data_IF_482520024017
#
_entry.id   IF_482520024017
#
_cell.length_a   1.000
_cell.length_b   1.000
_cell.length_c   1.000
_cell.angle_alpha   90.00
_cell.angle_beta   90.00
_cell.angle_gamma   90.00
#
_symmetry.space_group_name_H-M   'P 1'
#
loop_
_entity.id
_entity.type
_entity.pdbx_description
1 polymer ?
#
# COMPACT_ATOMS: atom_id res chain seq x y z
N UNK A 1 -15.48 -3.14 73.55
CA UNK A 1 -15.72 -4.36 72.48
C UNK A 1 -16.71 -3.48 71.47
N UNK A 2 -16.84 -3.59 70.20
CA UNK A 2 -17.47 -3.23 69.02
C UNK A 2 -16.92 -1.46 67.83
N UNK A 3 -15.76 -1.64 67.60
CA UNK A 3 -15.42 -1.14 66.73
C UNK A 3 -14.76 -1.57 65.83
N UNK A 4 -14.31 -3.06 65.66
CA UNK A 4 -13.45 -3.74 64.45
C UNK A 4 -13.86 -4.48 63.77
N UNK A 5 -15.30 -4.93 63.73
CA UNK A 5 -16.09 -5.32 62.93
C UNK A 5 -16.75 -5.15 61.40
N UNK A 6 -16.53 -3.50 61.51
CA UNK A 6 -17.13 -2.68 60.48
C UNK A 6 -16.01 -2.04 59.62
N UNK A 7 -15.35 -2.47 59.33
CA UNK A 7 -14.13 -2.26 58.75
C UNK A 7 -13.64 -3.25 57.45
N UNK A 8 -14.04 -4.47 58.17
CA UNK A 8 -13.73 -6.01 57.17
C UNK A 8 -15.03 -6.18 56.22
N UNK A 9 -15.81 -5.87 56.63
CA UNK A 9 -16.96 -6.29 55.62
C UNK A 9 -17.08 -5.25 54.57
N UNK A 10 -16.80 -3.75 54.20
CA UNK A 10 -16.31 -2.90 53.51
C UNK A 10 -15.20 -3.31 51.89
N UNK A 11 -14.62 -4.11 52.69
CA UNK A 11 -13.06 -3.93 52.05
C UNK A 11 -13.43 -5.69 50.91
N UNK A 12 -13.97 -6.41 51.67
CA UNK A 12 -14.17 -7.86 50.57
C UNK A 12 -15.67 -7.01 49.34
N UNK A 13 -16.10 -6.33 49.58
CA UNK A 13 -17.47 -6.06 48.41
C UNK A 13 -16.41 -5.31 47.29
N UNK A 14 -15.21 -4.67 47.59
CA UNK A 14 -14.78 -3.53 46.69
C UNK A 14 -13.62 -4.67 45.87
N UNK A 15 -13.54 -5.98 46.15
CA UNK A 15 -12.56 -6.17 45.46
C UNK A 15 -13.37 -7.67 44.31
N UNK A 16 -14.67 -8.17 45.00
CA UNK A 16 -15.33 -8.44 43.68
C UNK A 16 -15.83 -7.58 42.64
N UNK A 17 -16.52 -6.33 42.61
CA UNK A 17 -16.63 -5.61 42.14
C UNK A 17 -15.51 -4.82 40.76
N UNK A 18 -14.35 -5.25 41.31
CA UNK A 18 -13.17 -4.45 40.70
C UNK A 18 -12.86 -5.75 39.94
N UNK A 19 -13.40 -7.13 40.20
CA UNK A 19 -12.90 -8.09 39.85
C UNK A 19 -13.63 -8.76 38.62
N UNK A 20 -15.02 -8.18 38.64
CA UNK A 20 -16.06 -8.32 37.58
C UNK A 20 -15.68 -7.43 36.50
N UNK A 21 -15.55 -5.86 37.22
CA UNK A 21 -15.12 -5.30 35.83
C UNK A 21 -14.09 -5.15 35.39
N UNK A 22 -13.46 -5.63 35.81
CA UNK A 22 -11.99 -6.33 34.43
C UNK A 22 -12.04 -7.35 33.87
N UNK A 23 -13.09 -8.04 33.92
CA UNK A 23 -13.38 -9.34 33.47
C UNK A 23 -14.55 -9.10 32.34
N UNK A 24 -15.32 -8.04 32.08
CA UNK A 24 -16.12 -7.44 30.95
C UNK A 24 -14.76 -6.53 29.90
N UNK A 25 -13.76 -6.18 30.30
CA UNK A 25 -13.08 -5.51 29.43
C UNK A 25 -12.09 -5.97 28.52
N UNK A 26 -12.21 -7.40 28.87
CA UNK A 26 -11.19 -8.21 27.89
C UNK A 26 -12.24 -9.45 27.04
N UNK A 27 -13.20 -8.49 26.90
CA UNK A 27 -13.57 -9.76 25.39
C UNK A 27 -13.18 -8.50 24.11
N UNK A 28 -11.91 -8.67 23.96
CA UNK A 28 -11.01 -8.32 22.88
C UNK A 28 -11.64 -9.47 21.65
N UNK A 29 -12.48 -9.13 20.51
CA UNK A 29 -12.33 -9.69 19.77
C UNK A 29 -11.74 -10.25 18.85
N UNK A 30 -11.74 -11.57 19.12
CA UNK A 30 -10.61 -12.16 18.24
C UNK A 30 -10.06 -12.03 17.17
N UNK A 31 -9.42 -11.87 16.31
CA UNK A 31 -8.55 -11.36 15.44
C UNK A 31 -9.67 -11.92 14.10
N UNK A 32 -9.74 -13.04 14.44
CA UNK A 32 -10.90 -14.13 13.62
C UNK A 32 -12.65 -13.75 13.05
N UNK A 33 -12.83 -12.84 13.88
CA UNK A 33 -14.27 -12.33 13.84
C UNK A 33 -14.16 -11.20 13.30
N UNK A 34 -12.92 -10.50 13.15
CA UNK A 34 -13.08 -9.41 12.02
C UNK A 34 -12.70 -9.31 10.50
N UNK A 35 -12.45 -10.80 10.11
CA UNK A 35 -12.16 -11.45 9.08
C UNK A 35 -13.42 -12.31 8.62
N UNK A 36 -13.92 -12.90 8.88
CA UNK A 36 -14.91 -13.58 9.18
C UNK A 36 -16.44 -12.81 8.75
N UNK A 37 -16.66 -11.42 9.16
CA UNK A 37 -17.86 -10.89 8.61
C UNK A 37 -18.21 -9.97 7.32
N UNK A 38 -16.80 -10.74 6.70
CA UNK A 38 -16.75 -9.65 5.43
C UNK A 38 -16.61 -10.23 4.16
N UNK A 39 -17.38 -11.72 3.86
CA UNK A 39 -17.26 -12.53 3.24
C UNK A 39 -18.37 -12.52 1.87
N UNK A 40 -19.48 -11.24 2.81
CA UNK A 40 -20.53 -11.14 1.60
C UNK A 40 -21.04 -10.08 1.16
N UNK A 41 -20.08 -8.88 0.95
CA UNK A 41 -20.38 -7.53 0.47
C UNK A 41 -19.41 -7.16 -0.19
N UNK A 42 -19.77 -6.94 -1.41
CA UNK A 42 -19.11 -6.75 -2.83
C UNK A 42 -18.67 -5.31 -2.79
N UNK A 43 -17.31 -4.70 -2.85
CA UNK A 43 -16.66 -3.58 -2.27
C UNK A 43 -17.54 -2.70 -2.31
N UNK A 44 -18.31 -1.78 -1.39
CA UNK A 44 -19.15 -0.52 -1.12
C UNK A 44 -18.33 0.91 -1.45
N UNK A 45 -17.35 0.93 -2.40
CA UNK A 45 -16.83 1.94 -3.05
C UNK A 45 -16.36 1.86 -4.40
N UNK A 46 -15.84 3.11 -5.03
CA UNK A 46 -15.67 2.69 -6.50
C UNK A 46 -14.47 1.91 -7.16
N UNK A 47 -14.46 1.34 -8.24
CA UNK A 47 -13.77 0.55 -8.59
C UNK A 47 -12.55 1.66 -9.12
N UNK A 48 -11.06 1.54 -8.43
CA UNK A 48 -10.10 2.52 -9.39
C UNK A 48 -9.21 1.77 -10.11
N UNK A 49 -10.02 0.55 -10.43
CA UNK A 49 -9.27 -0.41 -11.03
C UNK A 49 -9.31 0.39 -12.72
N UNK A 50 -7.67 0.20 -13.28
CA UNK A 50 -7.80 0.39 -14.70
C UNK A 50 -8.05 -0.93 -14.97
N UNK A 51 -9.43 -1.48 -15.63
CA UNK A 51 -9.79 -2.25 -16.61
C UNK A 51 -8.81 -2.90 -17.73
N UNK A 52 -8.36 -4.20 -17.70
CA UNK A 52 -7.51 -5.07 -18.94
C UNK A 52 -8.17 -4.99 -19.74
N UNK A 53 -7.82 -4.24 -21.31
CA UNK A 53 -8.39 -4.00 -22.48
C UNK A 53 -9.25 -2.71 -22.40
N UNK A 54 -9.52 -1.92 -21.59
CA UNK A 54 -10.39 -1.23 -21.71
C UNK A 54 -8.99 0.24 -21.68
N UNK A 55 -9.29 1.24 -22.34
CA UNK A 55 -8.50 2.66 -22.24
C UNK A 55 -8.94 4.13 -21.41
N UNK A 56 -8.66 4.04 -20.47
CA UNK A 56 -9.04 5.08 -19.67
C UNK A 56 -8.06 6.52 -20.24
N UNK A 57 -8.82 7.65 -19.88
CA UNK A 57 -8.54 8.76 -19.80
C UNK A 57 -8.07 9.47 -19.10
N UNK A 58 -6.72 9.69 -18.16
CA UNK A 58 -6.20 10.80 -16.85
C UNK A 58 -7.31 12.12 -16.84
N UNK A 59 -7.39 12.79 -18.19
CA UNK A 59 -8.31 13.61 -17.60
C UNK A 59 -9.54 13.82 -17.31
N UNK A 60 -9.84 12.68 -17.23
CA UNK A 60 -11.53 12.08 -16.76
C UNK A 60 -11.56 11.51 -15.86
N UNK A 61 -10.44 11.16 -14.93
CA UNK A 61 -10.47 10.95 -13.89
C UNK A 61 -10.48 12.25 -12.65
N UNK A 62 -11.40 12.55 -11.66
CA UNK A 62 -11.48 13.36 -11.24
C UNK A 62 -10.30 13.34 -9.71
N UNK A 63 -8.81 13.80 -9.82
CA UNK A 63 -8.44 13.57 -8.39
C UNK A 63 -8.76 14.00 -7.41
N UNK A 64 -9.66 14.98 -7.36
CA UNK A 64 -10.05 15.45 -5.62
C UNK A 64 -11.61 14.21 -5.26
N UNK A 65 -11.94 13.44 -5.98
CA UNK A 65 -12.49 12.19 -5.77
C UNK A 65 -12.93 11.57 -4.34
N UNK A 66 -13.48 11.57 -3.39
CA UNK A 66 -13.62 11.10 -2.73
C UNK A 66 -14.49 10.45 -1.75
N UNK A 67 -15.49 9.82 -2.39
CA UNK A 67 -17.21 9.47 -2.87
C UNK A 67 -17.66 10.34 -1.38
N UNK A 68 -18.35 9.41 -0.73
CA UNK A 68 -19.21 10.72 0.46
C UNK A 68 -18.36 11.33 1.40
N UNK A 69 -17.06 11.02 1.48
CA UNK A 69 -16.36 11.46 2.57
C UNK A 69 -15.72 12.72 2.28
N UNK A 70 -16.39 13.72 3.45
CA UNK A 70 -15.90 15.08 2.86
C UNK A 70 -14.85 15.88 3.53
N UNK A 71 -14.30 15.12 4.66
CA UNK A 71 -13.79 15.11 5.96
C UNK A 71 -12.63 14.36 6.30
N UNK A 72 -11.42 14.04 6.51
CA UNK A 72 -9.89 13.48 7.10
C UNK A 72 -11.15 12.39 8.23
N UNK A 73 -11.43 13.66 8.88
CA UNK A 73 -12.31 12.83 10.74
C UNK A 73 -13.11 11.46 10.19
N UNK A 74 -13.99 11.42 8.70
CA UNK A 74 -14.97 10.80 8.75
C UNK A 74 -14.47 9.23 8.22
N UNK A 75 -13.13 9.42 7.85
CA UNK A 75 -12.29 7.76 7.21
C UNK A 75 -11.48 7.51 8.64
N UNK A 76 -11.60 8.37 9.20
CA UNK A 76 -10.36 8.11 10.16
C UNK A 76 -10.60 6.38 11.16
N UNK A 77 -12.15 5.90 11.10
CA UNK A 77 -12.06 4.84 11.94
C UNK A 77 -11.67 3.96 11.00
N UNK A 78 -12.10 3.86 9.82
CA UNK A 78 -12.49 3.13 8.84
C UNK A 78 -10.74 2.64 8.58
N UNK A 79 -9.75 3.90 7.95
CA UNK A 79 -8.80 3.59 7.75
C UNK A 79 -7.67 2.79 9.25
N UNK A 80 -8.03 3.16 10.57
CA UNK A 80 -7.44 2.50 11.66
C UNK A 80 -7.95 1.14 11.09
N UNK A 81 -9.42 0.44 11.32
CA UNK A 81 -9.75 -1.02 10.73
C UNK A 81 -9.22 -1.16 9.66
N UNK A 82 -9.25 -0.83 8.63
CA UNK A 82 -8.21 -1.49 7.15
C UNK A 82 -7.29 -1.77 7.23
N UNK A 83 -6.29 -0.63 8.41
CA UNK A 83 -4.53 -1.14 8.63
C UNK A 83 -4.57 -2.47 9.27
N UNK A 84 -5.60 -2.82 10.33
CA UNK A 84 -5.60 -3.85 11.44
C UNK A 84 -5.93 -5.03 10.66
N UNK A 85 -6.54 -4.95 9.64
CA UNK A 85 -6.96 -6.11 8.69
C UNK A 85 -5.81 -6.52 7.77
N UNK A 86 -5.24 -5.01 7.19
CA UNK A 86 -4.03 -5.75 6.21
C UNK A 86 -2.93 -5.94 7.43
N UNK A 87 -2.41 -5.25 8.69
CA UNK A 87 -1.39 -6.02 9.51
C UNK A 87 -1.67 -7.70 10.06
N UNK A 88 -3.19 -7.96 10.03
CA UNK A 88 -3.31 -8.93 10.27
C UNK A 88 -3.30 -10.23 9.40
N UNK A 89 -3.78 -10.04 8.00
CA UNK A 89 -3.14 -10.63 6.57
C UNK A 89 -1.64 -10.91 6.12
N UNK A 90 -1.01 -9.79 6.64
CA UNK A 90 -0.07 -9.63 6.40
C UNK A 90 1.01 -10.91 7.40
N UNK A 91 0.94 -10.46 8.48
CA UNK A 91 1.67 -11.62 9.59
C UNK A 91 1.27 -13.08 9.14
N UNK A 92 -0.17 -13.17 8.49
CA UNK A 92 -0.56 -14.46 7.87
C UNK A 92 0.29 -15.01 6.70
N UNK A 93 0.69 -13.91 5.71
CA UNK A 93 1.45 -13.92 4.64
C UNK A 93 2.61 -14.11 4.87
N UNK A 94 3.77 -13.70 5.83
CA UNK A 94 4.77 -13.87 6.56
C UNK A 94 4.95 -15.38 7.39
N UNK A 95 4.01 -15.86 7.51
CA UNK A 95 3.76 -17.04 8.59
C UNK A 95 4.03 -18.21 7.52
N UNK A 96 3.05 -18.05 6.28
CA UNK A 96 2.61 -18.90 5.65
C UNK A 96 3.70 -19.52 4.12
N UNK A 97 4.27 -18.21 4.09
CA UNK A 97 6.22 -18.46 3.51
C UNK A 97 5.78 -19.02 2.45
N UNK A 98 4.82 -19.04 1.37
CA UNK A 98 4.53 -19.65 0.02
C UNK A 98 4.38 -18.36 -1.14
N UNK A 99 3.62 -17.38 -0.83
CA UNK A 99 3.29 -16.55 -1.76
C UNK A 99 3.61 -15.04 -1.27
N UNK A 100 3.95 -14.17 -2.33
CA UNK A 100 4.67 -13.21 -1.92
C UNK A 100 3.50 -11.74 -2.59
N UNK A 101 3.40 -10.65 -2.47
CA UNK A 101 3.05 -9.49 -2.59
C UNK A 101 4.36 -8.44 -3.13
N UNK A 102 3.87 -8.27 -4.45
CA UNK A 102 4.61 -6.82 -4.91
C UNK A 102 3.69 -5.36 -5.14
N UNK A 103 4.49 -4.76 -4.26
CA UNK A 103 3.71 -3.35 -4.86
C UNK A 103 3.86 -2.12 -5.58
N UNK A 104 3.52 -1.45 -6.84
CA UNK A 104 4.46 -0.60 -7.12
C UNK A 104 3.49 0.86 -7.18
N UNK A 105 4.61 1.65 -6.66
CA UNK A 105 3.57 2.60 -6.45
C UNK A 105 4.54 3.79 -7.22
N UNK A 106 3.45 4.39 -8.31
CA UNK A 106 3.87 5.35 -8.89
C UNK A 106 3.18 6.81 -9.20
N UNK A 107 3.59 8.20 -9.36
CA UNK A 107 2.59 9.10 -9.30
C UNK A 107 3.87 10.44 -9.52
N UNK A 108 3.42 11.53 -10.40
CA UNK A 108 4.23 12.39 -10.49
C UNK A 108 4.93 12.83 -9.10
N UNK A 109 6.14 13.72 -9.13
CA UNK A 109 6.55 14.10 -7.99
C UNK A 109 5.74 15.60 -6.86
N UNK A 110 6.24 15.21 -5.88
CA UNK A 110 5.43 15.17 -4.66
C UNK A 110 3.95 14.83 -4.50
N UNK A 111 3.62 13.71 -5.51
CA UNK A 111 2.27 12.84 -5.84
C UNK A 111 2.01 12.01 -4.32
N UNK A 112 2.66 11.63 -3.48
CA UNK A 112 3.12 11.44 -2.05
C UNK A 112 3.02 10.41 -1.92
N UNK A 113 4.36 8.90 -2.66
CA UNK A 113 4.33 8.27 -2.21
C UNK A 113 5.19 7.58 -0.99
N UNK A 114 5.72 8.49 -0.33
CA UNK A 114 6.41 8.40 0.96
C UNK A 114 5.38 8.49 1.74
N UNK A 115 4.12 9.31 1.60
CA UNK A 115 3.23 9.37 2.63
C UNK A 115 2.26 8.63 2.10
N UNK A 116 2.15 7.81 0.92
CA UNK A 116 1.43 6.38 1.50
C UNK A 116 1.84 5.37 2.07
N UNK A 117 3.07 5.33 1.84
CA UNK A 117 3.77 4.66 2.31
C UNK A 117 4.11 4.36 4.14
N UNK A 118 3.83 5.54 4.53
CA UNK A 118 4.53 6.22 6.14
C UNK A 118 2.78 5.75 6.31
N UNK A 119 1.69 5.94 5.49
CA UNK A 119 0.55 5.75 6.42
C UNK A 119 0.09 4.82 6.32
N UNK A 120 -0.28 4.08 5.13
CA UNK A 120 -0.78 3.01 4.37
C UNK A 120 0.04 1.76 5.82
N UNK A 121 1.03 1.66 5.71
CA UNK A 121 1.87 0.51 5.79
C UNK A 121 2.18 0.81 7.80
N UNK A 122 1.89 1.69 8.46
CA UNK A 122 1.53 1.89 9.97
C UNK A 122 0.92 0.88 10.91
N UNK A 123 2.28 -0.16 11.57
CA UNK A 123 1.49 -1.34 12.13
C UNK A 123 1.62 -2.69 11.67
N UNK A 124 1.99 -2.50 10.07
CA UNK A 124 2.79 -3.94 9.47
C UNK A 124 4.10 -4.27 10.54
N UNK A 125 4.51 -5.55 10.50
CA UNK A 125 5.71 -5.83 10.66
C UNK A 125 6.70 -5.62 9.78
N UNK A 126 7.61 -5.29 10.37
CA UNK A 126 8.67 -4.53 9.31
C UNK A 126 9.33 -5.78 8.82
N UNK A 127 9.46 -6.73 9.77
CA UNK A 127 10.29 -8.38 9.36
C UNK A 127 9.59 -8.97 7.65
N UNK A 128 8.24 -8.36 7.52
CA UNK A 128 7.47 -9.30 6.46
C UNK A 128 7.49 -8.40 5.26
N UNK A 129 8.04 -7.31 6.01
CA UNK A 129 7.65 -5.62 4.39
C UNK A 129 8.80 -5.31 4.43
N UNK A 130 9.24 -4.96 2.77
CA UNK A 130 10.35 -3.93 2.34
C UNK A 130 9.98 -2.89 1.46
N UNK A 131 10.77 -2.21 1.49
CA UNK A 131 10.60 -0.89 0.60
C UNK A 131 12.00 -0.40 0.03
N UNK A 132 11.84 -0.50 -1.40
CA UNK A 132 12.71 -0.07 -2.16
C UNK A 132 12.38 1.28 -3.02
N UNK A 133 13.20 2.68 -3.01
CA UNK A 133 12.89 3.55 -3.31
C UNK A 133 14.10 3.36 -4.19
N UNK A 134 13.55 3.28 -5.93
CA UNK A 134 14.21 3.87 -7.19
C UNK A 134 14.55 4.82 -7.90
N UNK A 135 15.86 5.25 -7.32
CA UNK A 135 16.54 6.44 -8.40
C UNK A 135 17.12 5.89 -9.60
N UNK A 136 17.78 7.26 -10.02
CA UNK A 136 18.57 6.88 -11.14
C UNK A 136 19.53 5.88 -11.36
N UNK A 137 19.42 5.21 -11.99
CA UNK A 137 20.53 3.71 -12.02
C UNK A 137 22.18 4.07 -11.82
N UNK A 138 22.57 3.57 -10.69
CA UNK A 138 24.03 3.28 -10.35
C UNK A 138 25.06 3.05 -12.17
N UNK A 139 26.17 2.98 -12.11
CA UNK A 139 26.72 2.50 -13.41
C UNK A 139 26.49 1.16 -13.28
N UNK A 140 26.77 0.35 -11.80
CA UNK A 140 26.46 -1.59 -12.34
C UNK A 140 25.42 -1.67 -12.93
N UNK A 141 24.23 -0.63 -12.19
CA UNK A 141 22.84 -1.16 -12.81
C UNK A 141 22.65 -0.67 -14.39
N UNK A 142 23.09 0.25 -14.91
CA UNK A 142 22.82 0.85 -16.01
C UNK A 142 23.99 -0.06 -16.64
N UNK A 143 24.65 -0.82 -16.31
CA UNK A 143 25.42 -2.09 -17.21
C UNK A 143 24.50 -3.17 -17.63
N UNK A 144 23.29 -3.54 -17.14
CA UNK A 144 22.49 -4.59 -17.20
C UNK A 144 21.55 -4.10 -18.00
N UNK A 145 20.30 -5.10 -18.27
CA UNK A 145 19.16 -5.06 -18.81
C UNK A 145 18.33 -3.78 -18.33
N UNK A 146 17.35 -3.24 -18.71
CA UNK A 146 16.40 -2.36 -17.53
C UNK A 146 15.81 -2.99 -16.37
N UNK A 147 15.45 -4.09 -16.27
CA UNK A 147 14.60 -5.15 -15.21
C UNK A 147 15.67 -5.77 -14.12
N UNK A 148 16.74 -5.68 -14.91
CA UNK A 148 17.59 -6.28 -13.72
C UNK A 148 17.64 -6.01 -12.34
N UNK A 149 17.32 -4.86 -12.09
CA UNK A 149 17.67 -3.94 -10.74
C UNK A 149 16.74 -4.25 -9.89
N UNK A 150 15.30 -4.23 -10.74
CA UNK A 150 13.75 -4.24 -10.32
C UNK A 150 13.57 -5.90 -9.82
N UNK A 151 14.50 -6.68 -10.97
CA UNK A 151 14.37 -8.45 -10.32
C UNK A 151 14.76 -8.78 -8.90
N UNK A 152 16.22 -8.30 -8.67
CA UNK A 152 16.99 -7.80 -7.43
C UNK A 152 15.87 -8.08 -6.37
N UNK A 153 15.08 -7.54 -6.51
CA UNK A 153 14.10 -6.35 -5.60
C UNK A 153 13.16 -7.26 -5.05
N UNK A 154 12.72 -7.76 -6.36
CA UNK A 154 11.38 -8.80 -6.16
C UNK A 154 11.07 -9.48 -4.56
N UNK A 155 9.81 -9.30 -4.43
CA UNK A 155 9.66 -10.00 -2.98
C UNK A 155 10.13 -11.71 -3.05
N UNK A 156 10.69 -12.14 -1.66
CA UNK A 156 10.46 -13.87 -1.63
C UNK A 156 9.43 -14.27 -1.45
N UNK A 157 9.38 -14.94 -0.91
CA UNK A 157 8.32 -15.68 0.09
C UNK A 157 7.58 -15.19 1.33
N UNK A 158 6.64 -15.26 1.63
CA UNK A 158 6.27 -14.75 2.84
C UNK A 158 6.02 -12.85 2.78
N UNK A 159 6.96 -12.27 1.97
CA UNK A 159 6.91 -10.95 2.04
C UNK A 159 5.85 -10.09 0.93
N UNK A 160 5.78 -9.17 1.67
CA UNK A 160 5.40 -7.51 0.94
C UNK A 160 6.00 -6.70 0.41
N UNK A 161 6.60 -6.51 -0.61
CA UNK A 161 7.74 -5.68 -1.06
C UNK A 161 7.24 -4.33 -1.96
N UNK A 162 7.65 -3.36 -1.70
CA UNK A 162 6.92 -1.98 -2.09
C UNK A 162 8.32 -1.24 -2.91
N UNK A 163 7.51 -1.14 -4.15
CA UNK A 163 8.55 -0.41 -5.05
C UNK A 163 7.67 1.05 -5.10
N UNK A 164 8.95 2.05 -4.65
CA UNK A 164 8.51 3.39 -4.57
C UNK A 164 9.47 4.11 -5.73
N UNK A 165 8.71 4.14 -6.85
CA UNK A 165 8.69 3.69 -8.56
C UNK A 165 9.58 2.59 -8.58
N UNK A 166 9.27 2.37 -10.12
CA UNK A 166 9.92 1.02 -10.46
C UNK A 166 10.19 1.22 -11.81
N UNK A 167 9.81 0.07 -12.65
CA UNK A 167 10.48 -0.19 -13.64
C UNK A 167 10.04 0.67 -14.81
N UNK A 168 8.41 0.78 -14.72
CA UNK A 168 7.74 1.88 -15.09
C UNK A 168 8.78 3.52 -15.44
N UNK A 169 10.07 3.79 -14.38
CA UNK A 169 10.45 4.87 -14.93
C UNK A 169 11.67 4.56 -16.00
N UNK A 170 11.35 3.66 -16.82
CA UNK A 170 12.15 2.86 -18.50
C UNK A 170 11.14 3.10 -19.05
N UNK A 171 10.09 3.22 -19.12
CA UNK A 171 8.98 3.99 -20.41
C UNK A 171 8.18 5.47 -19.73
N UNK A 172 8.79 6.02 -18.60
CA UNK A 172 8.17 7.44 -18.47
C UNK A 172 9.41 8.21 -18.50
N UNK A 173 10.30 8.48 -17.96
CA UNK A 173 11.44 9.52 -17.69
C UNK A 173 11.91 9.44 -19.08
N UNK A 174 12.33 8.10 -19.34
CA UNK A 174 13.01 7.87 -20.74
C UNK A 174 12.68 8.57 -21.71
N UNK A 175 10.88 8.60 -21.99
CA UNK A 175 10.44 9.12 -22.69
C UNK A 175 10.31 10.37 -22.88
N UNK A 176 9.93 11.06 -21.55
CA UNK A 176 9.61 12.36 -21.53
C UNK A 176 11.48 13.00 -21.58
N UNK A 177 11.93 12.49 -21.37
CA UNK A 177 13.63 13.01 -21.46
C UNK A 177 14.31 12.69 -23.00
N UNK A 178 13.62 11.85 -23.39
CA UNK A 178 14.13 11.37 -25.11
C UNK A 178 15.87 10.53 -24.15
N UNK A 179 15.53 9.94 -23.22
CA UNK A 179 16.78 9.26 -23.07
C UNK A 179 17.35 7.80 -24.06
N UNK A 180 16.16 7.60 -24.40
CA UNK A 180 16.03 6.25 -24.96
C UNK A 180 15.04 6.45 -26.38
N UNK A 181 15.28 5.93 -27.58
CA UNK A 181 14.42 5.70 -29.08
C UNK A 181 13.18 5.25 -28.59
N UNK A 182 12.49 6.47 -29.29
CA UNK A 182 10.99 5.69 -29.12
C UNK A 182 10.77 4.28 -29.69
N UNK A 183 11.18 3.81 -31.05
CA UNK A 183 11.30 2.21 -31.42
C UNK A 183 11.84 1.30 -30.26
N UNK A 184 12.58 1.69 -29.22
CA UNK A 184 12.94 0.83 -27.88
C UNK A 184 11.84 1.34 -26.71
N UNK A 185 11.70 2.23 -26.25
CA UNK A 185 11.27 2.18 -24.90
C UNK A 185 9.62 1.38 -25.10
N UNK A 186 9.15 1.53 -26.71
CA UNK A 186 7.62 1.19 -26.97
C UNK A 186 7.78 0.00 -26.83
N UNK A 187 9.01 -0.67 -26.99
CA UNK A 187 8.88 -2.43 -26.70
C UNK A 187 8.82 -2.83 -25.47
N UNK A 188 9.09 -1.75 -24.28
CA UNK A 188 9.79 -2.23 -23.11
C UNK A 188 8.01 -2.53 -22.56
N UNK A 189 7.06 -1.91 -23.08
CA UNK A 189 5.83 -2.42 -22.26
C UNK A 189 5.60 -3.58 -22.62
N UNK A 190 5.74 -4.25 -23.14
CA UNK A 190 5.49 -6.05 -23.66
C UNK A 190 6.26 -6.57 -22.90
N UNK A 191 7.20 -5.96 -22.59
CA UNK A 191 8.93 -6.83 -21.68
C UNK A 191 8.84 -6.74 -20.46
N UNK A 192 7.71 -5.51 -20.20
CA UNK A 192 7.16 -5.58 -18.54
C UNK A 192 6.35 -6.38 -18.24
N UNK A 193 5.26 -6.72 -19.35
CA UNK A 193 4.33 -7.26 -18.86
C UNK A 193 4.43 -9.06 -18.83
N UNK A 194 5.70 -9.23 -19.78
CA UNK A 194 6.13 -10.42 -19.96
C UNK A 194 6.99 -10.57 -18.26
N UNK A 195 7.45 -9.10 -17.66
CA UNK A 195 8.30 -9.41 -16.93
C UNK A 195 7.06 -9.98 -15.31
N UNK A 196 6.13 -9.16 -15.39
CA UNK A 196 5.28 -9.20 -14.49
C UNK A 196 4.45 -10.30 -14.59
N UNK A 197 3.96 -11.32 -15.78
CA UNK A 197 3.46 -12.28 -16.33
C UNK A 197 4.62 -13.66 -14.74
N UNK A 198 5.83 -13.64 -15.29
CA UNK A 198 6.95 -14.47 -14.93
C UNK A 198 6.79 -13.94 -13.42
N UNK A 199 6.67 -13.09 -12.63
CA UNK A 199 6.43 -12.84 -11.58
C UNK A 199 5.35 -13.75 -10.80
N UNK A 200 4.21 -13.19 -11.39
CA UNK A 200 2.91 -13.77 -10.90
C UNK A 200 2.52 -15.59 -11.04
N UNK A 201 3.69 -16.00 -12.54
CA UNK A 201 3.58 -17.71 -12.04
C UNK A 201 4.51 -18.26 -11.33
N UNK A 202 5.27 -16.83 -10.60
CA UNK A 202 5.85 -17.81 -9.22
C UNK A 202 5.34 -17.09 -8.33
N UNK A 203 4.24 -17.30 -8.11
CA UNK A 203 3.30 -16.81 -7.12
C UNK A 203 3.90 -15.43 -6.23
N UNK A 204 4.01 -14.64 -7.17
CA UNK A 204 4.13 -13.22 -6.75
C UNK A 204 2.78 -11.96 -7.04
N UNK A 205 1.80 -11.89 -6.47
CA UNK A 205 0.60 -11.31 -6.61
C UNK A 205 1.43 -9.56 -7.08
N UNK A 206 1.36 -9.36 -7.96
CA UNK A 206 1.60 -7.83 -8.28
C UNK A 206 0.10 -7.10 -8.51
N UNK A 207 0.40 -5.80 -8.10
CA UNK A 207 -0.55 -4.81 -7.50
C UNK A 207 0.32 -3.32 -7.81
N UNK A 208 -0.44 -2.17 -8.54
CA UNK A 208 -0.06 -1.24 -9.14
C UNK A 208 -0.99 -0.18 -8.43
N UNK A 209 -0.15 1.09 -8.16
CA UNK A 209 -1.05 2.20 -8.06
C UNK A 209 -0.02 3.41 -8.81
N UNK A 210 -1.32 4.17 -9.59
CA UNK A 210 -1.09 5.11 -9.74
C UNK A 210 -1.87 6.49 -8.79
N UNK A 211 -0.50 7.06 -8.18
CA UNK A 211 -1.42 7.78 -7.10
C UNK A 211 -1.41 9.39 -8.00
N UNK A 212 -3.27 9.56 -8.48
CA UNK A 212 -3.25 11.00 -9.53
C UNK A 212 -3.48 12.19 -8.57
N UNK A 213 -2.83 13.11 -9.23
CA UNK A 213 -3.34 14.32 -8.38
C UNK A 213 -3.37 15.62 -9.80
N UNK A 214 -3.59 16.87 -9.13
CA UNK A 214 -3.79 17.57 -10.23
C UNK A 214 -3.16 18.76 -9.80
N UNK A 215 -2.03 19.41 -11.32
CA UNK A 215 -1.31 20.49 -11.27
C UNK A 215 -1.29 21.54 -10.05
N UNK A 216 -2.59 21.78 -9.87
CA UNK A 216 -2.44 22.66 -8.86
C UNK A 216 -2.47 22.23 -7.55
N UNK A 217 -2.77 21.27 -7.13
CA UNK A 217 -2.27 20.23 -5.82
C UNK A 217 -0.69 20.26 -5.22
N UNK A 218 -0.33 19.41 -7.22
CA UNK A 218 1.26 19.60 -7.14
C UNK A 218 2.16 20.90 -6.61
N UNK A 219 1.67 22.14 -7.31
CA UNK A 219 2.25 23.32 -7.08
C UNK A 219 1.70 23.48 -5.34
N UNK A 220 0.82 23.58 -4.89
CA UNK A 220 0.38 23.61 -3.46
C UNK A 220 1.10 22.83 -2.31
N UNK A 221 1.64 21.61 -3.02
CA UNK A 221 2.22 20.45 -2.36
C UNK A 221 4.33 21.39 -2.07
N UNK A 222 4.60 21.56 -3.55
CA UNK A 222 5.68 22.13 -3.78
C UNK A 222 5.80 23.86 -2.62
N UNK A 223 4.74 24.57 -2.76
CA UNK A 223 4.79 25.95 -2.01
C UNK A 223 4.80 25.58 -0.36
N UNK A 224 3.83 24.35 -0.10
CA UNK A 224 4.02 23.57 1.22
C UNK A 224 5.36 23.54 1.82
N UNK A 225 6.54 22.60 1.02
CA UNK A 225 7.51 22.36 1.43
C UNK A 225 8.55 23.06 1.98
N UNK A 226 8.27 24.58 0.93
CA UNK A 226 9.01 25.76 1.04
C UNK A 226 9.06 26.35 2.63
N UNK A 227 7.43 26.77 2.77
CA UNK A 227 7.36 26.75 3.96
C UNK A 227 7.63 26.77 5.03
N UNK A 228 7.21 25.04 4.90
CA UNK A 228 7.68 24.27 6.27
C UNK A 228 9.00 23.78 6.53
N UNK A 229 9.48 24.77 7.05
CA UNK A 229 11.47 24.48 7.65
C UNK A 229 11.66 23.03 7.87
N UNK A 230 10.39 22.01 8.53
CA UNK A 230 11.45 20.43 8.58
C UNK A 230 10.69 19.74 7.20
N UNK A 231 10.60 20.32 6.10
CA UNK A 231 10.46 19.97 5.13
C UNK A 231 11.29 19.99 3.59
N UNK A 232 11.55 21.59 4.03
CA UNK A 232 12.60 22.21 2.96
C UNK A 232 14.08 20.47 2.62
N UNK A 233 14.39 20.23 3.63
CA UNK A 233 15.20 19.57 2.60
C UNK A 233 14.94 18.51 1.98
N UNK A 234 13.32 18.37 1.48
CA UNK A 234 12.99 17.46 0.13
C UNK A 234 12.50 18.47 -0.45
N UNK A 235 12.94 19.74 -1.03
CA UNK A 235 12.63 20.67 -2.05
C UNK A 235 13.87 20.16 -2.83
N UNK A 236 13.80 19.71 -4.41
CA UNK A 236 14.49 20.33 -4.96
C UNK A 236 14.20 21.19 -6.00
N UNK A 237 15.20 21.55 -6.48
CA UNK A 237 15.19 22.50 -8.00
C UNK A 237 14.62 21.36 -8.89
N UNK A 238 15.39 20.33 -8.84
CA UNK A 238 14.54 19.33 -9.67
C UNK A 238 13.31 18.96 -10.36
N UNK A 239 12.50 19.05 -9.04
CA UNK A 239 10.78 18.74 -9.02
C UNK A 239 10.21 20.07 -10.06
N UNK A 240 10.84 21.43 -10.17
CA UNK A 240 10.49 22.83 -10.99
C UNK A 240 10.75 22.02 -12.51
N UNK A 241 11.53 21.68 -12.75
CA UNK A 241 12.02 21.60 -14.00
C UNK A 241 11.00 20.18 -14.57
N UNK A 242 11.06 19.19 -13.69
CA UNK A 242 10.08 18.17 -13.93
C UNK A 242 8.53 18.80 -14.32
N UNK A 243 8.44 19.58 -13.57
CA UNK A 243 7.02 19.74 -13.48
C UNK A 243 6.63 21.30 -15.21
N UNK A 244 7.28 21.31 -15.50
CA UNK A 244 7.79 21.83 -17.08
C UNK A 244 6.96 20.78 -18.04
N UNK A 245 7.27 19.66 -17.97
CA UNK A 245 7.16 18.60 -18.88
C UNK A 245 5.91 17.42 -18.39
N UNK A 246 4.91 18.49 -17.27
CA UNK A 246 3.66 17.64 -16.77
C UNK A 246 2.69 16.92 -17.73
N UNK A 247 2.88 17.56 -18.98
CA UNK A 247 1.53 17.03 -19.99
C UNK A 247 1.95 15.89 -20.63
N UNK A 248 3.45 15.99 -20.55
CA UNK A 248 3.92 14.76 -21.34
C UNK A 248 4.38 13.95 -20.79
N UNK A 249 4.25 14.12 -19.28
CA UNK A 249 4.57 12.81 -18.07
C UNK A 249 2.49 11.99 -17.67
N UNK A 250 1.68 12.95 -18.01
CA UNK A 250 0.33 12.84 -18.12
C UNK A 250 -0.17 11.78 -19.12
N UNK A 251 0.01 12.20 -20.35
CA UNK A 251 0.28 11.16 -21.34
C UNK A 251 1.11 10.14 -21.37
N UNK A 252 2.50 9.85 -20.78
CA UNK A 252 3.60 8.60 -20.28
C UNK A 252 3.24 7.73 -19.58
N UNK A 253 2.65 8.11 -18.24
CA UNK A 253 1.40 7.42 -17.25
C UNK A 253 0.02 6.95 -18.25
N UNK A 254 -0.58 7.78 -18.65
CA UNK A 254 -2.16 7.14 -19.34
C UNK A 254 -1.03 6.13 -20.20
N UNK A 255 -0.68 6.05 -21.13
CA UNK A 255 -0.45 5.53 -21.86
C UNK A 255 0.30 3.53 -21.40
N UNK A 256 1.11 3.85 -20.24
CA UNK A 256 1.98 2.82 -19.35
C UNK A 256 0.60 2.15 -18.67
N UNK A 257 -0.40 2.73 -18.20
CA UNK A 257 -1.26 2.08 -17.54
C UNK A 257 -2.29 1.23 -18.52
N UNK A 258 -2.37 2.58 -19.44
CA UNK A 258 -3.50 1.68 -20.78
C UNK A 258 -2.81 0.50 -21.78
N UNK A 259 -1.43 0.54 -21.27
CA UNK A 259 -0.89 -0.74 -21.87
C UNK A 259 -0.21 -2.19 -21.54
N UNK A 260 -0.39 -1.70 -20.35
CA UNK A 260 0.76 -2.77 -18.77
C UNK A 260 -0.62 -2.54 -17.80
N UNK A 261 -1.77 -2.56 -17.84
CA UNK A 261 -3.08 -3.00 -16.97
C UNK A 261 -3.80 -4.41 -17.36
N UNK A 262 -3.07 -5.40 -16.83
CA UNK A 262 -3.36 -6.90 -16.99
C UNK A 262 -4.04 -7.70 -16.19
N UNK A 263 -4.58 -8.65 -16.10
CA UNK A 263 -5.22 -9.22 -14.97
C UNK A 263 -4.90 -9.99 -13.95
N UNK A 264 -3.23 -10.77 -14.48
CA UNK A 264 -2.65 -10.68 -13.49
C UNK A 264 -1.41 -9.68 -12.60
N UNK A 265 -1.30 -8.35 -13.19
CA UNK A 265 -0.52 -7.54 -12.65
C UNK A 265 -1.74 -5.94 -12.92
N UNK A 266 -2.94 -5.34 -12.23
CA UNK A 266 -3.78 -4.25 -12.77
C UNK A 266 -3.37 -3.04 -11.99
N UNK A 267 -3.25 -2.14 -12.56
CA UNK A 267 -2.76 -0.91 -12.34
C UNK A 267 -4.60 -0.13 -11.95
N UNK A 268 -4.07 0.28 -10.73
CA UNK A 268 -5.79 1.39 -9.74
C UNK A 268 -5.38 3.00 -9.94
N UNK A 269 -5.41 3.31 -10.42
CA UNK A 269 -5.84 5.12 -10.55
C UNK A 269 -6.25 5.63 -9.61
N UNK A 270 -5.82 6.33 -8.29
CA UNK A 270 -6.00 6.74 -7.26
C UNK A 270 -6.38 8.36 -6.64
N UNK A 271 -7.36 8.46 -6.80
CA UNK A 271 -7.72 9.99 -6.68
C UNK A 271 -6.91 10.65 -5.09
N UNK A 272 -5.64 11.53 -5.44
CA UNK A 272 -4.97 11.98 -4.59
C UNK A 272 -4.80 13.13 -4.11
N UNK A 273 -5.04 13.98 -4.38
CA UNK A 273 -5.27 15.30 -4.19
C UNK A 273 -5.60 15.25 -2.73
N UNK A 274 -6.28 14.49 -2.15
CA UNK A 274 -7.17 14.35 -0.59
C UNK A 274 -6.31 13.09 0.13
N UNK A 275 -5.18 13.57 0.84
CA UNK A 275 -3.95 12.13 1.50
C UNK A 275 -4.83 11.19 2.19
N UNK A 276 -5.83 12.20 2.84
CA UNK A 276 -6.72 11.41 3.85
C UNK A 276 -7.22 9.96 3.61
N UNK A 277 -8.22 9.88 2.55
CA UNK A 277 -8.83 9.50 1.33
C UNK A 277 -8.11 8.58 0.93
N UNK A 278 -7.32 9.33 -0.19
CA UNK A 278 -5.84 8.25 -1.09
C UNK A 278 -5.24 7.19 0.09
N UNK A 279 -5.23 7.35 1.20
CA UNK A 279 -4.65 6.13 2.12
C UNK A 279 -5.51 5.43 2.65
N UNK A 280 -6.71 5.60 2.70
CA UNK A 280 -7.94 5.11 2.66
C UNK A 280 -8.55 3.66 2.05
N UNK A 281 -8.60 4.34 0.42
CA UNK A 281 -8.81 3.99 -0.43
C UNK A 281 -7.50 2.31 -0.81
N UNK A 282 -6.14 2.59 -0.67
CA UNK A 282 -5.35 1.61 -0.89
C UNK A 282 -5.73 0.90 0.45
N UNK A 283 -5.37 1.37 1.45
CA UNK A 283 -5.66 0.12 2.42
C UNK A 283 -6.68 -0.70 2.38
N UNK A 284 -8.30 -0.46 1.80
CA UNK A 284 -8.82 -1.29 1.78
C UNK A 284 -8.24 -2.20 0.40
N UNK A 285 -8.14 -1.60 -0.89
CA UNK A 285 -7.53 -2.10 -1.90
C UNK A 285 -6.60 -3.87 -1.73
N UNK A 286 -5.69 -3.42 -0.83
CA UNK A 286 -4.43 -4.06 -0.63
C UNK A 286 -4.91 -5.41 0.94
N UNK A 287 -5.94 -4.49 1.63
CA UNK A 287 -6.64 -5.90 2.53
C UNK A 287 -7.29 -6.73 1.40
N UNK A 288 -7.99 -6.16 0.59
CA UNK A 288 -8.82 -7.04 -0.25
C UNK A 288 -8.23 -7.95 -0.91
N UNK A 289 -6.79 -7.45 -1.41
CA UNK A 289 -6.02 -8.14 -2.08
C UNK A 289 -5.71 -9.41 -1.33
N UNK A 290 -4.72 -9.38 -0.59
CA UNK A 290 -4.84 -10.25 0.63
C UNK A 290 -5.68 -10.86 1.19
N UNK A 291 -6.71 -10.79 1.66
CA UNK A 291 -7.73 -11.34 1.63
C UNK A 291 -8.47 -12.46 0.67
N UNK A 292 -7.96 -11.98 -0.94
CA UNK A 292 -8.68 -12.81 -1.82
C UNK A 292 -7.08 -14.01 -2.42
N UNK A 293 -5.73 -13.73 -1.52
CA UNK A 293 -5.25 -14.42 -1.48
C UNK A 293 -5.29 -16.10 -0.37
N UNK A 294 -5.93 -15.19 1.02
CA UNK A 294 -6.64 -15.85 1.92
C UNK A 294 -5.19 -17.02 2.37
N UNK A 295 -4.13 -15.69 2.70
CA UNK A 295 -2.96 -16.53 3.85
C UNK A 295 -3.28 -16.96 5.46
N UNK A 296 -3.14 -18.00 5.00
CA UNK A 296 -2.97 -18.83 6.24
C UNK A 296 -2.29 -19.09 7.04
N UNK A 297 -2.24 -19.54 8.82
CA UNK A 297 -1.02 -19.84 9.31
C UNK A 297 -0.81 -21.39 9.02
N UNK A 298 0.65 -21.78 8.91
CA UNK A 298 1.01 -23.29 9.11
C UNK A 298 0.83 -24.09 10.24
N UNK A 299 0.33 -25.40 9.59
CA UNK A 299 0.37 -26.25 10.77
C UNK A 299 1.17 -26.71 11.49
N UNK A 300 1.23 -26.59 12.77
CA UNK A 300 1.82 -27.30 13.15
C UNK A 300 2.78 -28.40 13.42
N UNK A 301 4.16 -28.70 13.18
CA UNK A 301 4.16 -29.77 13.07
C UNK A 301 4.51 -30.94 13.69
N UNK A 302 4.00 -30.79 15.08
CA UNK A 302 4.11 -31.63 15.85
C UNK A 302 2.86 -31.60 16.94
N UNK A 303 2.30 -32.71 17.60
CA UNK A 303 1.09 -32.29 18.55
C UNK A 303 1.37 -31.84 19.62
N UNK A 304 0.99 -30.64 19.47
CA UNK A 304 1.34 -29.32 20.96
C UNK A 304 0.39 -29.36 21.86
N UNK A 305 -0.84 -30.38 22.15
CA UNK A 305 -2.16 -30.34 23.42
C UNK A 305 -1.09 -30.93 24.22
N UNK A 306 0.06 -32.06 23.77
CA UNK A 306 0.51 -32.43 24.52
C UNK A 306 2.31 -32.05 25.55
N UNK A 307 2.28 -30.84 25.49
CA UNK A 307 3.40 -30.32 25.51
C UNK A 307 3.56 -29.68 26.92
N UNK A 308 4.45 -30.03 27.95
CA UNK A 308 4.78 -29.57 28.90
C UNK A 308 5.70 -28.81 29.22
N UNK A 309 6.00 -27.26 29.36
CA UNK A 309 7.24 -26.63 29.70
C UNK A 309 7.57 -26.76 30.97
N UNK A 310 8.99 -27.42 31.80
CA UNK A 310 9.18 -27.23 32.65
C UNK A 310 9.88 -26.16 33.33
#
# INVERSE_FOLDING_TARGET
MSKSNKKKQKISGNKEATAKAKTEIAQEVAPETLIANHHSLEPNYPSYLAKPGEKISLAEIDPNQSEDYERKQDVKKELKRERKRLATLQERLYAENQRSLLIVLQAMDTGGKDGTIKHVFKGINPQGCRVWSFKTPSQEEASHDFLWRYHQRAPKDGMITIFNRSHYEDVLIVRVKNLVPEADWRKRYDTINQFEQMLSLDKITVIKFFLHISKDEQKRRLESRLENSDKRWKFSRNDLQERKYWDEYQAAFEEAINNCSTEYAPWYVIPANKKWYRNLVIARILADTLEKMNPEFPKPEMDLDNIVIE
#
